data_IF_899620709966
#
_entry.id   IF_899620709966
#
_cell.length_a   1.000
_cell.length_b   1.000
_cell.length_c   1.000
_cell.angle_alpha   90.00
_cell.angle_beta   90.00
_cell.angle_gamma   90.00
#
_symmetry.space_group_name_H-M   'P 1'
#
loop_
_entity.id
_entity.type
_entity.pdbx_description
1 polymer ?
#
# COMPACT_ATOMS: atom_id res chain seq x y z
N UNK A 1 -32.97 11.06 -10.89
CA UNK A 1 -34.01 10.69 -9.46
C UNK A 1 -33.57 11.69 -8.56
N UNK A 2 -33.95 12.95 -7.82
CA UNK A 2 -33.58 14.77 -7.30
C UNK A 2 -32.49 14.05 -6.18
N UNK A 3 -32.01 15.30 -5.94
CA UNK A 3 -30.57 15.03 -4.25
C UNK A 3 -31.65 15.42 -3.73
N UNK A 4 -31.59 15.21 -2.31
CA UNK A 4 -32.00 16.09 -1.26
C UNK A 4 -30.84 16.45 -0.47
N UNK A 5 -30.65 17.55 -0.13
CA UNK A 5 -30.07 17.81 0.65
C UNK A 5 -30.38 17.80 2.33
N UNK A 6 -29.12 17.28 2.75
CA UNK A 6 -29.50 17.07 4.30
C UNK A 6 -28.60 17.75 5.34
N UNK A 7 -28.58 18.95 6.00
CA UNK A 7 -27.88 19.87 6.94
C UNK A 7 -27.25 18.94 7.84
N UNK A 8 -25.78 19.19 8.84
CA UNK A 8 -25.43 18.10 9.57
C UNK A 8 -26.33 18.67 11.23
N UNK A 9 -26.47 17.69 11.77
CA UNK A 9 -27.12 17.83 13.02
C UNK A 9 -26.19 18.36 13.88
N UNK A 10 -26.29 19.72 14.71
CA UNK A 10 -26.01 20.53 16.12
C UNK A 10 -25.87 19.34 17.11
N UNK A 11 -24.62 19.06 17.69
CA UNK A 11 -24.67 18.39 18.84
C UNK A 11 -24.48 19.07 20.08
N UNK A 12 -25.29 19.01 20.91
CA UNK A 12 -24.97 19.85 21.98
C UNK A 12 -24.30 19.42 22.92
N UNK A 13 -23.12 20.19 23.40
CA UNK A 13 -21.86 20.08 24.47
C UNK A 13 -22.91 19.85 25.83
N UNK A 14 -22.53 18.47 26.78
CA UNK A 14 -22.79 17.78 27.89
C UNK A 14 -21.27 18.11 28.65
N UNK A 15 -21.73 18.84 29.70
CA UNK A 15 -20.63 19.12 30.35
C UNK A 15 -19.97 17.37 31.36
N UNK A 16 -18.49 18.20 31.26
CA UNK A 16 -17.38 17.39 32.45
C UNK A 16 -18.17 16.33 33.73
N UNK A 17 -17.74 15.16 33.84
CA UNK A 17 -17.42 13.82 34.89
C UNK A 17 -16.23 13.58 34.35
N UNK A 18 -15.47 13.90 35.65
CA UNK A 18 -13.80 12.94 35.62
C UNK A 18 -14.03 11.53 35.41
N UNK A 19 -12.98 10.88 34.87
CA UNK A 19 -12.78 9.34 34.79
C UNK A 19 -12.92 8.56 35.81
N UNK A 20 -14.00 8.24 36.60
CA UNK A 20 -13.73 7.04 37.93
C UNK A 20 -12.55 5.92 37.32
N UNK A 21 -11.51 5.58 38.01
CA UNK A 21 -10.17 4.70 38.11
C UNK A 21 -10.72 3.48 37.74
N UNK A 22 -10.32 2.84 36.35
CA UNK A 22 -10.65 1.63 35.74
C UNK A 22 -10.15 0.16 36.89
N UNK A 23 -10.98 -0.88 37.38
CA UNK A 23 -10.81 -1.67 38.01
C UNK A 23 -9.44 -2.01 37.88
N UNK A 24 -8.61 -2.05 38.66
CA UNK A 24 -7.38 -3.61 38.59
C UNK A 24 -7.91 -4.92 38.48
N UNK A 25 -7.91 -5.44 37.42
CA UNK A 25 -8.59 -7.06 37.45
C UNK A 25 -6.75 -8.07 37.96
N UNK A 26 -6.98 -8.45 39.10
CA UNK A 26 -6.16 -9.42 39.65
C UNK A 26 -6.35 -10.34 38.73
N UNK A 27 -5.60 -10.56 37.52
CA UNK A 27 -5.26 -12.40 37.38
C UNK A 27 -5.18 -13.56 38.26
N UNK A 28 -6.40 -13.80 38.51
CA UNK A 28 -7.15 -15.56 39.30
C UNK A 28 -6.57 -16.32 38.62
N UNK A 29 -5.49 -16.70 37.91
CA UNK A 29 -4.77 -18.46 37.75
C UNK A 29 -5.93 -19.15 37.24
N UNK A 30 -5.65 -18.74 35.61
CA UNK A 30 -5.87 -20.14 34.84
C UNK A 30 -4.23 -20.70 34.34
N UNK A 31 -4.12 -22.05 34.95
CA UNK A 31 -2.98 -22.74 34.92
C UNK A 31 -3.00 -22.85 33.73
N UNK A 32 -2.27 -22.28 32.90
CA UNK A 32 -2.06 -22.73 31.54
C UNK A 32 -1.26 -24.37 31.79
N UNK A 33 -2.24 -25.42 30.94
CA UNK A 33 -1.65 -26.69 30.83
C UNK A 33 -0.47 -26.58 29.43
N UNK A 34 0.53 -27.58 29.06
CA UNK A 34 1.42 -27.62 27.99
C UNK A 34 0.69 -27.91 26.92
N UNK A 35 -0.69 -28.56 26.70
CA UNK A 35 -1.41 -28.82 25.56
C UNK A 35 -2.18 -27.28 25.25
N UNK A 36 -2.64 -26.83 26.23
CA UNK A 36 -3.25 -25.07 25.99
C UNK A 36 -1.96 -24.45 24.59
N UNK A 37 -0.84 -24.59 24.62
CA UNK A 37 -0.07 -23.96 23.80
C UNK A 37 -0.19 -24.90 22.29
N UNK A 38 -0.66 -25.65 22.06
CA UNK A 38 -0.75 -26.31 20.96
C UNK A 38 -1.68 -25.54 20.68
N UNK A 39 -1.88 -25.20 19.47
CA UNK A 39 -2.97 -24.93 18.83
C UNK A 39 -4.10 -25.84 18.34
N UNK A 40 -5.20 -26.06 17.78
CA UNK A 40 -6.51 -27.02 17.14
C UNK A 40 -5.12 -28.24 16.97
N UNK A 41 -5.12 -29.26 16.62
CA UNK A 41 -4.68 -30.38 15.84
C UNK A 41 -4.99 -30.32 14.17
N UNK A 42 -6.12 -29.75 13.91
CA UNK A 42 -6.50 -29.31 12.41
C UNK A 42 -7.30 -28.45 12.27
N UNK A 43 -7.55 -27.41 11.36
CA UNK A 43 -7.78 -26.33 10.45
C UNK A 43 -8.53 -26.68 9.45
N UNK A 44 -10.37 -26.27 9.42
CA UNK A 44 -11.19 -26.80 8.80
C UNK A 44 -11.61 -25.51 8.12
N UNK A 45 -11.65 -25.30 6.69
CA UNK A 45 -11.60 -24.20 5.68
C UNK A 45 -12.63 -24.51 4.71
N UNK A 46 -13.66 -24.49 4.64
CA UNK A 46 -14.49 -24.84 3.50
C UNK A 46 -14.59 -26.25 3.64
N UNK A 47 -14.13 -26.59 1.88
CA UNK A 47 -13.78 -28.53 1.86
C UNK A 47 -12.13 -28.69 2.21
N UNK A 48 -11.77 -27.80 2.48
CA UNK A 48 -10.31 -28.06 2.73
C UNK A 48 -10.00 -28.12 4.22
N UNK A 49 -8.82 -29.52 4.47
CA UNK A 49 -8.44 -29.56 5.66
C UNK A 49 -6.99 -29.51 5.78
N UNK A 50 -6.37 -29.01 7.01
CA UNK A 50 -4.99 -28.34 7.10
C UNK A 50 -4.57 -28.82 8.44
N UNK A 51 -3.54 -29.57 8.43
CA UNK A 51 -2.41 -29.77 9.59
C UNK A 51 -1.95 -28.47 10.15
N UNK A 52 -1.47 -27.99 8.75
CA UNK A 52 -0.37 -26.46 9.89
C UNK A 52 -1.39 -25.40 9.26
N UNK A 53 -1.27 -24.13 10.42
CA UNK A 53 -1.54 -22.68 10.07
C UNK A 53 -1.19 -22.23 8.74
N UNK A 54 -2.04 -21.28 8.13
CA UNK A 54 -1.78 -20.55 7.19
C UNK A 54 -1.14 -19.64 7.63
N UNK A 55 -0.63 -18.89 8.97
CA UNK A 55 0.40 -18.37 9.23
C UNK A 55 0.65 -18.89 10.94
N UNK A 56 1.80 -18.47 11.40
CA UNK A 56 2.74 -19.38 12.80
C UNK A 56 2.63 -18.15 13.64
N UNK A 57 2.55 -18.47 14.95
CA UNK A 57 2.73 -17.46 15.35
C UNK A 57 3.67 -16.33 15.83
N UNK A 58 5.02 -17.23 15.38
CA UNK A 58 6.22 -16.27 15.05
C UNK A 58 5.66 -15.46 14.12
N UNK A 59 5.06 -15.60 12.62
CA UNK A 59 5.23 -14.55 12.17
C UNK A 59 4.12 -13.65 12.54
N UNK A 60 2.63 -13.83 13.35
CA UNK A 60 2.20 -13.09 14.49
C UNK A 60 3.54 -11.80 15.23
N UNK A 61 4.05 -12.10 15.97
CA UNK A 61 4.76 -11.91 16.75
C UNK A 61 6.31 -11.12 16.25
N UNK A 62 6.56 -11.16 15.24
CA UNK A 62 7.52 -10.40 14.20
C UNK A 62 7.01 -9.46 13.66
N UNK A 63 5.37 -9.58 12.61
CA UNK A 63 4.71 -8.65 12.20
C UNK A 63 4.06 -7.24 13.39
N UNK A 64 3.72 -8.27 14.53
CA UNK A 64 3.53 -6.86 16.37
C UNK A 64 4.03 -6.07 15.81
N UNK A 65 5.63 -6.32 16.37
CA UNK A 65 6.86 -5.91 16.24
C UNK A 65 7.19 -5.06 15.51
N UNK A 66 6.95 -5.31 14.22
CA UNK A 66 7.12 -4.37 12.87
C UNK A 66 6.29 -2.93 13.24
N UNK A 67 4.72 -3.53 13.55
CA UNK A 67 3.64 -2.32 13.91
C UNK A 67 4.03 -1.98 14.83
N UNK A 68 4.84 -2.28 16.33
CA UNK A 68 5.47 -1.17 17.02
C UNK A 68 6.20 -0.19 16.46
N UNK A 69 7.58 -1.02 15.55
CA UNK A 69 8.54 -0.20 15.25
C UNK A 69 8.01 1.42 14.14
N UNK A 70 7.24 0.75 13.47
CA UNK A 70 5.91 2.12 12.71
C UNK A 70 5.22 2.99 13.64
N UNK A 71 4.51 2.61 15.10
CA UNK A 71 4.41 3.75 15.91
C UNK A 71 5.17 4.60 16.52
N UNK A 72 6.36 3.57 16.69
CA UNK A 72 7.56 4.72 17.34
C UNK A 72 8.05 5.51 15.85
N UNK A 73 8.21 5.14 15.07
CA UNK A 73 8.78 6.15 14.42
C UNK A 73 7.93 7.38 13.61
N UNK A 74 6.46 7.17 13.44
CA UNK A 74 5.35 7.76 13.60
C UNK A 74 5.41 8.79 14.90
N UNK A 75 5.69 8.46 16.28
CA UNK A 75 6.01 9.54 17.30
C UNK A 75 6.95 10.04 17.06
N UNK A 76 8.00 9.90 16.66
CA UNK A 76 9.59 10.54 16.39
C UNK A 76 9.14 11.89 15.12
N UNK A 77 8.63 11.01 13.79
CA UNK A 77 8.21 12.32 13.20
C UNK A 77 7.25 13.29 13.40
N UNK A 78 5.65 12.83 13.97
CA UNK A 78 5.15 14.01 14.76
C UNK A 78 5.63 14.71 15.46
N UNK A 79 6.73 14.43 16.65
CA UNK A 79 7.02 15.48 17.48
C UNK A 79 8.39 15.68 17.63
N UNK A 80 9.17 15.81 16.62
CA UNK A 80 9.98 15.93 16.00
C UNK A 80 10.47 17.59 15.98
N UNK A 81 11.74 18.03 16.54
CA UNK A 81 11.97 19.50 16.57
C UNK A 81 12.50 19.89 15.48
N UNK A 82 13.40 21.47 16.31
CA UNK A 82 13.65 22.49 15.22
C UNK A 82 14.89 21.63 14.36
N UNK A 83 15.45 21.01 15.03
CA UNK A 83 16.70 20.68 14.65
C UNK A 83 16.82 19.04 13.58
N UNK A 84 15.87 18.52 13.67
CA UNK A 84 15.38 16.80 13.33
C UNK A 84 14.87 17.27 11.92
N UNK A 85 13.65 18.51 11.61
CA UNK A 85 12.97 18.78 10.53
C UNK A 85 13.57 20.19 9.31
N UNK A 86 13.24 20.39 8.59
CA UNK A 86 13.00 21.73 7.59
C UNK A 86 12.13 22.45 8.16
N UNK A 87 12.28 24.06 7.98
CA UNK A 87 11.53 25.10 8.72
C UNK A 87 9.92 24.77 8.58
N UNK A 88 10.38 24.81 6.95
CA UNK A 88 8.56 24.45 6.13
C UNK A 88 7.63 22.97 6.98
N UNK A 89 8.39 22.45 7.08
CA UNK A 89 7.60 20.76 7.73
C UNK A 89 7.41 21.24 9.44
N UNK A 90 8.29 22.17 10.20
CA UNK A 90 7.98 22.58 11.52
C UNK A 90 6.54 23.18 11.44
N UNK A 91 6.33 24.25 10.67
CA UNK A 91 5.05 25.06 10.50
C UNK A 91 3.74 23.73 10.24
N UNK A 92 3.78 22.46 10.00
CA UNK A 92 2.93 21.73 9.68
C UNK A 92 2.34 21.07 11.12
N UNK A 93 1.10 20.59 11.35
CA UNK A 93 0.75 20.01 12.06
C UNK A 93 1.08 18.25 12.41
N UNK A 94 1.00 17.82 13.48
CA UNK A 94 1.09 16.24 13.64
C UNK A 94 1.06 15.35 12.01
N UNK A 95 -0.41 15.59 11.95
CA UNK A 95 -0.94 14.64 10.80
C UNK A 95 -0.29 14.79 9.48
N UNK A 96 -0.28 16.32 9.42
CA UNK A 96 0.25 16.74 7.57
C UNK A 96 1.67 16.58 7.91
N UNK A 97 2.81 16.59 8.97
CA UNK A 97 4.06 16.20 8.94
C UNK A 97 4.18 14.61 8.63
N UNK A 98 3.49 13.83 9.23
CA UNK A 98 3.51 12.66 8.69
C UNK A 98 3.24 12.43 7.99
N UNK A 99 2.13 12.99 6.97
CA UNK A 99 1.61 12.77 5.25
C UNK A 99 2.79 12.95 4.71
N UNK A 100 3.49 14.51 4.99
CA UNK A 100 4.76 14.74 4.33
C UNK A 100 5.83 13.85 4.38
N UNK A 101 6.23 13.27 5.46
CA UNK A 101 7.38 12.56 5.57
C UNK A 101 6.78 11.00 5.15
N UNK A 102 5.41 10.31 4.72
CA UNK A 102 5.34 9.48 4.25
C UNK A 102 5.56 9.56 2.67
N UNK A 103 5.17 10.54 2.37
CA UNK A 103 5.30 11.03 1.12
C UNK A 103 6.92 11.02 0.53
N UNK A 104 7.64 11.02 1.29
CA UNK A 104 9.35 11.25 1.65
C UNK A 104 9.43 9.53 1.22
N UNK A 105 8.79 8.63 2.26
CA UNK A 105 9.49 7.30 1.91
C UNK A 105 8.75 6.75 1.27
N UNK A 106 8.01 6.95 0.27
CA UNK A 106 7.41 6.35 -1.17
C UNK A 106 8.42 6.72 -1.72
N UNK A 107 9.30 8.00 -1.78
CA UNK A 107 10.00 8.10 -3.09
C UNK A 107 11.09 7.72 -2.68
N UNK A 108 11.83 7.25 -1.28
CA UNK A 108 12.79 6.24 -0.62
C UNK A 108 12.32 4.77 -1.27
N UNK A 109 11.73 4.20 -1.09
CA UNK A 109 10.61 2.76 -1.30
C UNK A 109 10.78 2.71 -3.04
N UNK A 110 10.67 4.10 -3.82
CA UNK A 110 10.92 3.48 -5.30
C UNK A 110 12.05 3.67 -5.83
N UNK A 111 13.13 4.55 -5.21
CA UNK A 111 14.69 4.31 -5.54
C UNK A 111 15.44 2.90 -4.82
N UNK A 112 14.44 2.23 -3.62
CA UNK A 112 15.04 0.62 -3.26
C UNK A 112 14.54 0.04 -4.25
N UNK A 113 13.70 -0.16 -4.33
CA UNK A 113 12.69 -0.99 -5.80
C UNK A 113 13.56 -1.40 -7.22
N UNK A 114 14.01 -0.18 -7.47
CA UNK A 114 15.36 0.02 -8.92
C UNK A 114 16.12 -0.67 -8.70
N UNK A 115 16.74 -0.89 -7.12
CA UNK A 115 18.60 -1.28 -6.96
C UNK A 115 18.44 -2.39 -6.15
N UNK A 116 17.47 -2.86 -5.29
CA UNK A 116 17.39 -4.36 -4.49
C UNK A 116 17.40 -5.37 -5.52
N UNK A 117 18.76 -6.50 -5.10
CA UNK A 117 18.90 -7.41 -5.60
C UNK A 117 17.94 -8.60 -4.59
N UNK A 118 18.18 -10.00 -5.54
CA UNK A 118 17.50 -11.30 -4.53
C UNK A 118 18.66 -11.97 -4.29
N UNK A 119 18.66 -12.38 -3.04
CA UNK A 119 19.76 -13.26 -2.46
C UNK A 119 19.56 -14.46 -1.37
N UNK A 120 19.97 -14.56 -0.80
CA UNK A 120 19.85 -15.98 0.48
C UNK A 120 19.72 -15.04 1.73
N UNK A 121 18.58 -15.14 2.13
CA UNK A 121 17.55 -14.21 3.23
C UNK A 121 18.71 -13.36 4.26
N UNK A 122 19.68 -14.69 4.91
CA UNK A 122 20.73 -14.00 5.63
C UNK A 122 21.57 -12.49 5.01
N UNK A 123 22.33 -12.84 4.42
CA UNK A 123 22.93 -12.08 3.43
C UNK A 123 22.38 -11.32 3.20
N UNK A 124 21.03 -11.49 2.25
CA UNK A 124 20.33 -10.14 1.70
C UNK A 124 20.07 -9.09 2.85
N UNK A 125 19.38 -9.71 4.17
CA UNK A 125 19.52 -8.75 5.07
C UNK A 125 20.70 -7.54 5.33
N UNK A 126 21.91 -8.26 5.33
CA UNK A 126 22.59 -7.92 5.55
C UNK A 126 23.14 -6.38 4.39
N UNK A 127 23.15 -6.91 3.41
CA UNK A 127 23.43 -6.07 2.48
C UNK A 127 22.25 -5.13 0.97
N UNK A 128 20.97 -5.76 1.42
CA UNK A 128 20.14 -5.42 0.88
C UNK A 128 18.67 -4.76 1.40
N UNK A 129 18.53 -4.92 2.99
CA UNK A 129 17.29 -4.80 3.49
C UNK A 129 17.46 -3.12 3.42
N UNK A 130 16.17 -2.99 3.53
CA UNK A 130 16.21 -0.79 3.59
C UNK A 130 15.52 -0.32 5.14
N UNK A 131 15.73 0.58 4.81
CA UNK A 131 15.31 1.29 6.41
C UNK A 131 14.02 1.42 7.21
N UNK A 132 13.62 1.48 7.94
CA UNK A 132 12.66 1.28 8.58
C UNK A 132 11.12 1.85 7.70
N UNK A 133 11.08 3.06 7.03
CA UNK A 133 10.48 3.94 6.27
C UNK A 133 9.98 3.49 5.17
N UNK A 134 11.01 2.44 4.49
CA UNK A 134 10.82 2.03 3.50
C UNK A 134 10.34 1.00 3.54
N UNK A 135 10.76 0.20 4.66
CA UNK A 135 9.95 -0.90 5.07
C UNK A 135 8.43 -0.66 5.83
N UNK A 136 7.95 0.06 5.90
CA UNK A 136 6.80 0.33 6.13
C UNK A 136 6.15 0.78 5.05
N UNK A 137 6.24 1.22 3.82
CA UNK A 137 5.82 1.41 2.25
C UNK A 137 5.47 -0.12 2.26
N UNK A 138 6.80 -1.10 1.78
CA UNK A 138 6.20 -2.08 1.27
C UNK A 138 5.30 -3.21 2.26
N UNK A 139 5.54 -3.17 3.44
CA UNK A 139 4.62 -3.96 4.36
C UNK A 139 2.93 -3.15 3.95
N UNK A 140 2.85 -1.86 3.53
CA UNK A 140 1.88 -1.16 3.27
C UNK A 140 1.10 -1.61 2.09
N UNK A 141 1.86 -1.84 0.96
CA UNK A 141 1.73 -2.65 -0.42
C UNK A 141 1.41 -3.51 -0.41
N UNK A 142 2.23 -4.77 0.25
CA UNK A 142 1.26 -5.76 0.53
C UNK A 142 0.17 -6.24 0.88
N UNK A 143 -0.07 -5.78 2.18
CA UNK A 143 -1.56 -5.36 2.63
C UNK A 143 -3.02 -5.10 1.65
N UNK A 144 -2.05 -4.30 -0.01
CA UNK A 144 -3.36 -4.51 -0.92
C UNK A 144 -2.55 -5.59 -1.67
N UNK A 145 -3.33 -6.60 -1.48
CA UNK A 145 -2.51 -7.43 -2.38
C UNK A 145 -2.61 -8.48 -3.62
N UNK A 146 -3.66 -7.91 -3.97
CA UNK A 146 -4.19 -7.80 -5.69
C UNK A 146 -3.19 -6.78 -6.57
N UNK A 147 -3.28 -5.66 -5.90
CA UNK A 147 -2.74 -4.16 -6.23
C UNK A 147 -0.95 -4.94 -6.32
N UNK A 148 -1.12 -5.37 -5.10
CA UNK A 148 0.69 -5.07 -5.57
C UNK A 148 1.43 -6.78 -6.38
N UNK A 149 0.60 -7.98 -6.11
CA UNK A 149 0.43 -8.88 -7.11
C UNK A 149 0.62 -8.46 -8.63
N UNK A 150 -0.36 -8.05 -8.73
CA UNK A 150 -0.33 -7.25 -10.55
C UNK A 150 0.27 -6.53 -11.25
N UNK A 151 0.95 -5.71 -9.92
CA UNK A 151 2.03 -4.92 -10.23
C UNK A 151 3.14 -5.14 -10.72
N UNK A 152 3.81 -6.22 -9.30
CA UNK A 152 4.83 -7.11 -9.25
C UNK A 152 4.80 -7.72 -10.90
N UNK A 153 3.52 -8.28 -11.48
CA UNK A 153 3.76 -8.79 -12.92
C UNK A 153 3.91 -7.61 -13.46
N UNK A 154 3.04 -6.63 -14.16
CA UNK A 154 2.90 -5.39 -14.87
C UNK A 154 4.41 -5.29 -15.07
N UNK A 155 4.86 -4.34 -14.04
CA UNK A 155 5.65 -3.41 -13.80
C UNK A 155 7.35 -3.67 -13.50
N UNK A 156 8.02 -3.69 -15.12
CA UNK A 156 9.23 -4.57 -14.71
C UNK A 156 10.41 -3.69 -13.66
N UNK A 157 9.87 -2.69 -13.07
CA UNK A 157 10.61 -2.23 -12.22
C UNK A 157 10.64 -2.95 -10.64
N UNK A 158 9.11 -3.61 -10.32
CA UNK A 158 8.93 -4.42 -9.38
C UNK A 158 9.42 -6.07 -9.32
N UNK A 159 9.80 -6.46 -10.52
CA UNK A 159 10.77 -7.88 -10.62
C UNK A 159 11.50 -8.35 -9.66
N UNK A 160 12.53 -7.49 -9.18
CA UNK A 160 13.03 -7.65 -8.25
C UNK A 160 12.21 -8.24 -6.86
N UNK A 161 11.11 -7.44 -6.51
CA UNK A 161 10.11 -7.25 -5.49
C UNK A 161 9.57 -8.66 -5.60
N UNK A 162 9.09 -9.13 -6.86
CA UNK A 162 7.98 -9.71 -7.19
C UNK A 162 9.46 -11.23 -6.51
N UNK A 163 10.06 -11.47 -7.16
CA UNK A 163 11.50 -12.32 -6.69
C UNK A 163 12.02 -12.43 -5.26
N UNK A 164 11.48 -11.36 -4.31
CA UNK A 164 11.75 -11.54 -2.91
C UNK A 164 10.66 -12.33 -2.10
N UNK A 165 9.70 -12.20 -2.91
CA UNK A 165 8.32 -13.02 -2.36
C UNK A 165 7.87 -12.95 -0.86
N UNK A 166 7.94 -13.65 -0.12
CA UNK A 166 7.19 -13.32 0.89
C UNK A 166 8.21 -13.00 2.34
N UNK A 167 9.51 -12.47 1.85
CA UNK A 167 10.60 -12.20 2.61
C UNK A 167 10.68 -11.01 3.57
N UNK A 168 9.28 -10.44 3.64
CA UNK A 168 9.56 -9.07 4.63
C UNK A 168 9.28 -9.68 6.07
N UNK A 169 8.45 -10.68 6.80
CA UNK A 169 8.48 -11.35 7.72
C UNK A 169 9.54 -11.76 8.09
N UNK A 170 10.57 -12.81 7.16
CA UNK A 170 11.45 -13.61 7.82
C UNK A 170 12.46 -12.76 7.34
N UNK A 171 12.73 -11.30 6.88
CA UNK A 171 13.65 -10.31 7.25
C UNK A 171 13.63 -9.42 8.66
N UNK A 172 12.24 -9.48 8.96
CA UNK A 172 12.16 -9.22 10.66
C UNK A 172 12.89 -10.25 11.85
N UNK A 173 12.29 -11.51 11.54
CA UNK A 173 12.54 -12.16 12.12
C UNK A 173 14.26 -12.53 12.19
N UNK A 174 14.80 -12.28 10.96
CA UNK A 174 16.17 -12.65 10.86
C UNK A 174 17.23 -10.76 12.11
N UNK A 175 16.56 -10.36 11.76
CA UNK A 175 16.95 -8.67 12.35
C UNK A 175 16.56 -8.66 13.90
N UNK A 176 15.11 -9.48 14.06
CA UNK A 176 14.91 -8.96 15.54
C UNK A 176 13.76 -7.81 15.82
N UNK A 177 13.70 -6.60 16.20
CA UNK A 177 13.61 -5.75 16.28
C UNK A 177 13.72 -4.19 15.74
N UNK A 178 12.88 -4.50 14.50
CA UNK A 178 13.04 -3.15 13.40
C UNK A 178 13.59 -2.07 14.23
N UNK A 179 13.21 -1.71 15.53
CA UNK A 179 12.95 -0.71 15.98
C UNK A 179 14.30 -0.06 16.57
N UNK A 180 15.71 -1.38 16.66
CA UNK A 180 16.74 -0.83 17.13
C UNK A 180 17.31 -1.50 16.42
N UNK A 181 17.42 -1.94 15.00
CA UNK A 181 18.32 -2.60 14.13
C UNK A 181 19.40 -1.25 13.61
N UNK A 182 20.38 -2.01 13.82
CA UNK A 182 21.61 -1.21 13.35
C UNK A 182 21.97 -1.68 12.11
N UNK A 183 22.57 -0.81 11.25
CA UNK A 183 22.83 -1.35 9.46
C UNK A 183 24.45 -1.26 9.57
N UNK A 184 24.69 -2.51 9.37
CA UNK A 184 26.79 -2.36 9.11
C UNK A 184 27.01 -1.38 8.14
N UNK A 185 28.25 -0.48 8.01
CA UNK A 185 28.91 0.95 7.70
C UNK A 185 28.48 0.48 6.82
N UNK A 186 29.32 -0.31 5.61
CA UNK A 186 29.11 -0.79 4.36
C UNK A 186 27.25 -0.89 3.96
N UNK A 187 26.52 -1.56 4.51
CA UNK A 187 25.43 -1.39 3.97
C UNK A 187 25.10 0.12 3.81
N UNK A 188 24.96 1.05 4.89
CA UNK A 188 24.65 2.68 5.29
C UNK A 188 25.33 3.43 4.17
N UNK A 189 26.73 2.80 3.59
CA UNK A 189 27.21 3.33 2.74
C UNK A 189 26.79 3.64 1.09
N UNK A 190 26.11 1.72 0.79
CA UNK A 190 25.74 1.82 -0.50
C UNK A 190 24.37 1.88 -0.56
N UNK A 191 23.85 1.90 0.28
CA UNK A 191 22.11 2.77 0.30
C UNK A 191 22.53 4.11 -0.04
N UNK A 192 23.25 4.97 0.25
CA UNK A 192 23.53 6.24 0.21
C UNK A 192 23.90 6.56 -1.41
N UNK A 193 25.26 5.46 -1.87
CA UNK A 193 25.29 5.18 -3.47
C UNK A 193 24.13 4.95 -4.11
N UNK A 194 23.38 3.87 -3.86
CA UNK A 194 22.38 3.48 -4.67
C UNK A 194 20.41 4.27 -4.67
N UNK A 195 20.83 4.96 -3.36
CA UNK A 195 19.38 5.87 -3.38
C UNK A 195 19.38 7.29 -3.54
N UNK A 196 20.65 7.78 -2.98
CA UNK A 196 21.37 8.94 -2.75
C UNK A 196 20.34 10.05 -2.19
N UNK A 197 20.22 9.07 -0.59
CA UNK A 197 19.52 9.73 0.58
C UNK A 197 20.53 8.71 1.74
N UNK A 198 20.44 9.79 2.58
CA UNK A 198 20.88 9.02 4.41
C UNK A 198 20.34 7.98 4.83
N UNK A 199 20.88 6.77 5.32
CA UNK A 199 20.00 5.42 5.74
C UNK A 199 19.04 5.91 7.15
N UNK A 200 19.47 7.18 7.93
CA UNK A 200 18.35 7.49 8.69
C UNK A 200 16.86 8.23 8.14
N UNK A 201 16.02 7.89 8.38
CA UNK A 201 14.96 8.51 7.90
C UNK A 201 14.43 10.04 8.38
N UNK A 202 14.74 10.41 9.46
CA UNK A 202 14.53 11.69 9.59
C UNK A 202 15.54 12.67 8.98
N UNK A 203 17.28 11.93 8.88
CA UNK A 203 17.99 12.61 8.45
C UNK A 203 17.83 12.73 6.58
N UNK A 204 17.32 11.62 6.39
CA UNK A 204 16.88 11.89 4.90
C UNK A 204 15.70 12.80 4.96
N UNK A 205 14.38 12.90 5.60
CA UNK A 205 13.78 14.06 5.70
C UNK A 205 14.49 15.16 5.66
N UNK A 206 15.32 15.62 6.03
CA UNK A 206 16.05 17.04 5.85
C UNK A 206 16.69 17.17 5.12
N UNK A 207 17.38 16.28 4.01
CA UNK A 207 17.98 16.38 2.80
C UNK A 207 16.98 16.42 1.39
N UNK A 208 15.84 16.11 1.76
CA UNK A 208 15.10 15.70 0.82
C UNK A 208 13.45 16.54 0.48
N UNK A 209 14.47 18.00 -0.27
CA UNK A 209 13.58 19.37 -0.36
C UNK A 209 12.57 19.28 -1.90
N UNK A 210 12.87 18.31 -2.71
CA UNK A 210 12.81 18.32 -4.16
C UNK A 210 12.64 16.94 -4.74
N UNK A 211 11.81 16.87 -6.04
CA UNK A 211 11.78 15.45 -6.63
C UNK A 211 11.28 15.98 -8.06
N UNK A 212 11.10 15.59 -9.02
CA UNK A 212 11.15 15.40 -10.53
C UNK A 212 10.01 15.03 -10.91
N UNK A 213 9.15 15.77 -12.02
CA UNK A 213 8.26 15.76 -12.32
C UNK A 213 8.19 15.30 -13.76
N UNK A 214 7.63 14.57 -14.86
CA UNK A 214 7.93 14.72 -16.24
C UNK A 214 6.65 15.89 -16.59
N UNK A 215 6.58 17.23 -17.22
CA UNK A 215 5.88 17.74 -17.47
C UNK A 215 5.06 16.93 -18.65
N UNK A 216 3.36 16.56 -18.48
CA UNK A 216 2.42 16.00 -18.99
C UNK A 216 2.39 16.35 -20.92
N UNK A 217 2.81 17.28 -21.53
CA UNK A 217 2.93 18.45 -22.08
C UNK A 217 4.10 18.14 -23.19
N UNK A 218 4.71 18.27 -22.57
CA UNK A 218 6.53 18.86 -23.38
C UNK A 218 7.71 17.59 -22.80
N UNK A 219 7.12 16.60 -22.10
CA UNK A 219 7.94 15.88 -21.18
C UNK A 219 9.27 16.19 -20.46
N UNK A 220 9.56 17.44 -20.74
CA UNK A 220 10.40 18.32 -19.53
C UNK A 220 10.23 18.08 -17.94
N UNK A 221 11.51 17.77 -17.67
CA UNK A 221 11.67 17.32 -16.07
C UNK A 221 11.92 18.76 -15.34
N UNK A 222 10.55 18.91 -14.77
CA UNK A 222 10.14 20.10 -13.81
C UNK A 222 10.65 19.61 -12.49
N UNK A 223 11.88 20.37 -11.99
CA UNK A 223 11.60 20.56 -10.35
C UNK A 223 11.45 20.88 -9.60
N UNK A 224 10.35 20.46 -8.33
CA UNK A 224 9.64 20.65 -7.79
C UNK A 224 9.88 20.62 -6.22
N UNK A 225 9.49 21.21 -5.44
CA UNK A 225 9.47 21.40 -4.10
C UNK A 225 8.53 20.05 -3.38
N UNK A 226 8.96 19.33 -2.44
CA UNK A 226 7.64 18.85 -1.27
C UNK A 226 6.83 19.93 -0.85
N UNK A 227 7.41 20.74 -0.26
CA UNK A 227 6.42 21.94 0.53
C UNK A 227 6.93 23.29 0.09
N UNK A 228 5.73 23.81 -0.06
CA UNK A 228 5.70 25.11 -0.04
C UNK A 228 5.14 26.10 1.08
N UNK A 229 5.45 27.47 0.89
CA UNK A 229 4.75 28.34 2.10
C UNK A 229 3.24 28.80 1.50
N UNK A 230 2.97 28.06 0.06
CA UNK A 230 1.73 28.56 -0.45
C UNK A 230 0.80 27.39 -0.54
N UNK A 231 1.27 25.93 0.08
CA UNK A 231 0.56 25.20 0.14
C UNK A 231 0.35 24.29 -1.22
N UNK A 232 1.47 24.63 -2.23
CA UNK A 232 1.41 24.07 -3.48
C UNK A 232 2.44 22.94 -4.09
N UNK A 233 3.10 22.68 -2.68
CA UNK A 233 3.78 21.82 -3.00
C UNK A 233 3.73 20.43 -3.15
N UNK A 234 4.50 19.82 -3.63
CA UNK A 234 4.37 17.94 -4.29
C UNK A 234 3.47 17.12 -2.81
N UNK A 235 3.85 17.60 -1.94
CA UNK A 235 4.00 17.08 -0.41
C UNK A 235 2.52 17.16 -0.35
N UNK A 236 1.44 18.08 -0.67
CA UNK A 236 0.39 18.96 -0.23
C UNK A 236 -0.96 18.64 -1.01
N UNK A 237 -1.76 19.18 -0.40
CA UNK A 237 -3.04 18.98 -1.03
C UNK A 237 -3.12 19.56 -2.50
N UNK A 238 -3.22 20.76 -2.45
CA UNK A 238 -3.07 21.64 -3.53
C UNK A 238 -2.00 21.85 -4.83
N UNK A 239 -1.36 20.55 -5.11
CA UNK A 239 -0.06 20.71 -5.57
C UNK A 239 0.05 21.20 -6.96
N UNK A 240 0.32 22.30 -7.35
CA UNK A 240 0.58 22.46 -8.75
C UNK A 240 1.88 23.54 -8.69
N UNK A 241 2.22 23.11 -9.98
CA UNK A 241 3.87 23.24 -10.59
C UNK A 241 3.41 24.11 -12.22
N UNK A 242 4.03 25.57 -12.37
CA UNK A 242 3.88 25.61 -13.72
C UNK A 242 5.26 25.19 -14.55
N UNK A 243 4.62 24.65 -15.60
CA UNK A 243 6.15 24.00 -16.75
C UNK A 243 6.94 25.34 -17.12
N UNK A 244 8.36 25.66 -16.89
CA UNK A 244 9.13 26.51 -17.68
C UNK A 244 8.88 26.94 -18.99
N UNK A 245 8.64 25.82 -20.05
CA UNK A 245 9.19 24.75 -21.05
C UNK A 245 7.73 25.57 -21.74
N UNK A 246 6.77 25.40 -21.44
CA UNK A 246 5.07 24.76 -21.96
C UNK A 246 4.37 26.02 -21.71
N UNK A 247 3.98 25.85 -20.17
CA UNK A 247 3.74 26.81 -19.71
C UNK A 247 2.08 25.98 -18.96
N UNK A 248 2.19 24.98 -19.05
CA UNK A 248 1.40 23.94 -18.33
C UNK A 248 1.14 23.71 -16.81
N UNK A 249 0.04 24.27 -16.31
CA UNK A 249 -0.14 24.07 -14.66
C UNK A 249 -0.03 22.21 -14.39
N UNK A 250 0.82 22.00 -13.82
CA UNK A 250 1.14 20.57 -13.81
C UNK A 250 0.23 20.21 -11.84
N UNK A 251 -0.56 19.06 -12.25
CA UNK A 251 -0.97 18.96 -10.71
C UNK A 251 -1.43 17.42 -10.70
N UNK A 252 -1.35 16.82 -9.82
CA UNK A 252 -1.52 14.73 -9.15
C UNK A 252 -2.83 14.30 -10.71
N UNK A 253 -3.70 15.38 -10.59
CA UNK A 253 -4.58 14.96 -11.72
C UNK A 253 -4.03 14.59 -13.01
N UNK A 254 -3.29 15.60 -13.54
CA UNK A 254 -2.74 16.22 -15.23
C UNK A 254 -1.38 14.88 -15.11
N UNK A 255 -0.73 14.61 -13.97
CA UNK A 255 0.17 13.24 -13.85
C UNK A 255 -0.58 12.10 -13.97
N UNK A 256 -1.78 11.87 -13.13
CA UNK A 256 -1.98 10.83 -13.48
C UNK A 256 -2.54 10.14 -14.95
N UNK A 257 -3.28 11.16 -15.06
CA UNK A 257 -3.76 10.90 -16.35
C UNK A 257 -2.87 10.96 -17.30
N UNK A 258 -1.60 11.62 -17.16
CA UNK A 258 -0.38 11.25 -18.62
C UNK A 258 -0.03 9.52 -17.77
N UNK A 259 -0.25 9.13 -16.62
CA UNK A 259 0.03 7.88 -16.46
C UNK A 259 -0.57 6.92 -16.68
N UNK A 260 -2.05 7.40 -16.64
CA UNK A 260 -3.38 6.65 -17.50
C UNK A 260 -3.38 6.49 -18.97
N UNK A 261 -2.59 7.35 -19.69
CA UNK A 261 -2.87 7.80 -21.08
C UNK A 261 -1.93 6.95 -21.46
N UNK A 262 -0.47 7.17 -21.12
CA UNK A 262 0.58 6.10 -21.06
C UNK A 262 0.22 4.73 -21.28
N UNK A 263 -0.46 4.11 -20.01
CA UNK A 263 -0.92 2.47 -20.20
C UNK A 263 -1.80 2.16 -21.20
N UNK A 264 -2.69 2.91 -21.15
CA UNK A 264 -3.90 2.71 -22.85
C UNK A 264 -3.00 2.50 -23.68
N UNK A 265 -2.38 3.66 -23.81
CA UNK A 265 -2.08 3.62 -25.34
C UNK A 265 -0.90 2.72 -25.48
N UNK A 266 0.01 1.81 -24.85
CA UNK A 266 0.88 0.67 -24.99
C UNK A 266 0.02 -0.06 -25.94
N UNK A 267 1.23 -0.99 -26.49
CA UNK A 267 0.70 -1.46 -27.45
C UNK A 267 0.98 -2.97 -26.86
N UNK A 268 -0.20 -3.84 -26.59
CA UNK A 268 -0.04 -5.11 -25.97
C UNK A 268 -0.03 -6.34 -27.42
N UNK A 269 -0.23 -5.76 -28.68
CA UNK A 269 0.31 -7.11 -29.74
C UNK A 269 1.67 -7.05 -30.16
N UNK A 270 2.24 -6.38 -29.26
CA UNK A 270 3.90 -6.55 -30.15
C UNK A 270 4.55 -8.02 -29.09
N UNK A 271 4.89 -8.26 -29.51
CA UNK A 271 5.69 -9.78 -29.30
C UNK A 271 6.35 -9.33 -27.65
N UNK A 272 7.02 -9.83 -26.61
CA UNK A 272 7.23 -9.72 -25.10
C UNK A 272 7.67 -8.10 -24.75
N UNK A 273 6.18 -7.29 -25.34
CA UNK A 273 5.79 -5.88 -24.32
C UNK A 273 5.97 -6.19 -22.81
N UNK A 274 5.27 -7.58 -22.15
CA UNK A 274 5.00 -8.29 -21.06
C UNK A 274 3.52 -7.21 -20.76
N UNK A 275 3.08 -7.78 -19.22
CA UNK A 275 2.30 -7.24 -18.73
C UNK A 275 2.12 -5.99 -18.60
N UNK A 276 3.17 -5.01 -18.75
CA UNK A 276 3.21 -3.12 -18.64
C UNK A 276 2.11 -3.00 -19.71
N UNK A 277 1.71 -3.70 -20.91
CA UNK A 277 1.08 -2.81 -21.86
C UNK A 277 -0.82 -2.97 -21.12
N UNK A 278 -0.78 -3.86 -19.95
CA UNK A 278 -2.67 -3.67 -19.72
C UNK A 278 -2.67 -2.45 -18.74
N UNK A 279 -4.20 -1.98 -18.35
CA UNK A 279 -4.57 -0.83 -17.63
C UNK A 279 -4.05 -1.75 -16.03
N UNK A 280 -3.44 -0.78 -15.01
CA UNK A 280 -3.78 -1.35 -13.56
C UNK A 280 -5.54 -1.92 -13.25
N UNK A 281 -5.13 -2.73 -12.50
CA UNK A 281 -6.15 -3.59 -12.20
C UNK A 281 -7.21 -4.22 -12.95
N UNK A 282 -6.85 -4.94 -13.69
CA UNK A 282 -7.41 -5.51 -15.13
C UNK A 282 -6.83 -6.86 -15.74
N UNK A 283 -5.55 -7.22 -14.78
CA UNK A 283 -5.08 -8.11 -15.58
C UNK A 283 -5.31 -9.56 -14.15
N UNK A 284 -5.95 -9.52 -13.00
CA UNK A 284 -6.22 -10.15 -11.78
C UNK A 284 -8.13 -10.40 -12.15
N UNK A 285 -8.30 -10.84 -11.57
CA UNK A 285 -9.68 -11.29 -11.42
C UNK A 285 -9.84 -11.57 -10.17
N UNK A 286 -11.35 -12.36 -9.50
CA UNK A 286 -11.26 -13.06 -8.27
C UNK A 286 -10.76 -14.80 -8.09
N UNK A 287 -11.36 -15.02 -9.25
CA UNK A 287 -11.07 -16.46 -9.83
C UNK A 287 -9.44 -16.44 -10.32
N UNK A 288 -9.06 -15.63 -11.63
CA UNK A 288 -7.77 -16.35 -12.29
C UNK A 288 -6.59 -14.85 -11.46
N UNK A 289 -5.34 -15.34 -11.53
CA UNK A 289 -4.46 -14.30 -11.16
C UNK A 289 -3.61 -13.44 -12.58
N UNK A 290 -4.24 -13.91 -13.68
CA UNK A 290 -3.25 -13.57 -15.09
C UNK A 290 -4.56 -13.74 -16.14
N UNK A 291 -5.53 -12.75 -16.09
CA UNK A 291 -6.72 -13.24 -17.36
C UNK A 291 -6.60 -12.00 -18.45
N UNK A 292 -5.06 -12.18 -19.49
CA UNK A 292 -5.58 -11.41 -20.37
C UNK A 292 -6.03 -11.06 -21.42
N UNK A 293 -7.10 -11.99 -21.74
CA UNK A 293 -8.24 -12.25 -22.42
C UNK A 293 -9.17 -10.54 -21.90
N UNK A 294 -9.27 -10.98 -20.78
CA UNK A 294 -10.00 -9.58 -19.48
C UNK A 294 -9.58 -8.36 -19.63
N UNK A 295 -8.11 -8.58 -19.14
CA UNK A 295 -7.81 -6.96 -19.39
C UNK A 295 -7.77 -6.49 -21.03
N UNK A 296 -6.94 -7.14 -21.70
CA UNK A 296 -7.29 -6.78 -23.20
C UNK A 296 -8.90 -6.36 -23.46
N UNK A 297 -9.92 -7.37 -23.37
CA UNK A 297 -11.43 -6.90 -23.59
C UNK A 297 -11.72 -5.39 -23.03
N UNK A 298 -11.79 -5.18 -21.93
CA UNK A 298 -11.33 -3.76 -21.02
C UNK A 298 -10.93 -2.43 -21.98
N UNK A 299 -9.39 -3.00 -21.95
CA UNK A 299 -8.82 -1.88 -22.59
C UNK A 299 -9.35 -1.37 -23.96
N UNK A 300 -9.94 -2.47 -25.02
CA UNK A 300 -10.25 -2.51 -26.04
C UNK A 300 -11.61 -1.57 -26.02
N UNK A 301 -12.54 -1.87 -24.68
CA UNK A 301 -13.80 -0.97 -24.38
C UNK A 301 -13.62 -0.14 -24.61
N UNK A 302 -12.76 0.84 -23.73
CA UNK A 302 -12.33 2.16 -23.03
C UNK A 302 -11.76 2.42 -24.66
N UNK A 303 -10.17 2.18 -25.15
CA UNK A 303 -9.79 2.53 -26.69
C UNK A 303 -11.05 3.42 -27.40
N UNK A 304 -12.03 2.09 -27.68
CA UNK A 304 -12.78 2.21 -28.40
C UNK A 304 -13.93 3.51 -28.62
N UNK A 305 -14.06 4.23 -27.37
CA UNK A 305 -15.11 4.87 -26.78
C UNK A 305 -14.97 6.37 -27.05
N UNK A 306 -15.95 7.02 -27.34
CA UNK A 306 -15.35 8.26 -27.89
C UNK A 306 -14.74 8.86 -27.05
N UNK A 307 -13.72 9.53 -27.15
CA UNK A 307 -12.98 10.46 -26.84
C UNK A 307 -11.42 9.92 -25.99
N UNK A 308 -11.43 8.36 -26.57
CA UNK A 308 -10.13 7.91 -26.37
C UNK A 308 -9.39 7.19 -27.10
N UNK A 309 -10.57 7.00 -28.55
CA UNK A 309 -10.22 7.07 -30.01
C UNK A 309 -9.07 7.39 -30.58
N UNK A 310 -8.13 7.37 -31.17
CA UNK A 310 -7.35 7.48 -32.02
C UNK A 310 -7.89 8.30 -33.27
N UNK A 311 -7.45 9.68 -33.83
CA UNK A 311 -7.74 10.35 -34.66
C UNK A 311 -7.55 9.30 -35.90
N UNK A 312 -6.43 8.67 -36.34
CA UNK A 312 -5.92 8.15 -37.77
C UNK A 312 -5.67 6.74 -37.30
N UNK A 313 -5.93 6.05 -39.00
CA UNK A 313 -5.42 4.52 -38.15
C UNK A 313 -4.27 4.11 -38.16
N UNK A 314 -3.52 4.79 -38.14
CA UNK A 314 -2.11 5.08 -37.55
C UNK A 314 -1.34 6.24 -37.09
N UNK A 315 -1.61 5.85 -35.59
CA UNK A 315 -0.72 6.81 -34.96
C UNK A 315 -0.33 6.64 -34.12
N UNK A 316 1.37 7.11 -34.00
CA UNK A 316 2.65 7.13 -33.43
C UNK A 316 1.73 7.29 -31.56
N UNK A 317 2.44 6.44 -30.71
CA UNK A 317 1.98 5.97 -29.38
C UNK A 317 2.02 7.46 -28.41
N UNK A 318 3.43 7.98 -28.53
CA UNK A 318 3.05 9.34 -28.22
C UNK A 318 2.17 10.60 -28.91
N UNK A 319 1.84 10.57 -30.04
CA UNK A 319 0.85 11.47 -30.51
C UNK A 319 -0.19 11.12 -29.60
N UNK A 320 -1.04 9.53 -29.69
CA UNK A 320 -2.12 9.26 -29.30
C UNK A 320 -2.38 9.69 -27.75
N UNK A 321 -1.28 9.69 -26.89
CA UNK A 321 -0.97 9.86 -25.83
C UNK A 321 -1.32 11.32 -25.49
N UNK A 322 -0.98 12.43 -26.31
CA UNK A 322 -1.11 13.82 -26.28
C UNK A 322 -2.53 14.48 -26.74
N UNK A 323 -3.32 13.62 -27.72
CA UNK A 323 -4.15 13.98 -28.08
C UNK A 323 -5.15 13.43 -27.21
N UNK A 324 -5.36 12.64 -25.85
CA UNK A 324 -5.91 11.75 -24.95
C UNK A 324 -5.69 12.83 -23.49
N UNK A 325 -4.35 13.56 -22.97
CA UNK A 325 -4.36 14.89 -22.83
C UNK A 325 -4.91 16.07 -22.74
N UNK A 326 -4.72 16.24 -24.07
CA UNK A 326 -5.27 17.46 -24.58
C UNK A 326 -7.02 17.51 -24.51
N UNK A 327 -7.85 16.37 -25.05
CA UNK A 327 -9.41 15.90 -24.83
C UNK A 327 -9.56 16.49 -23.26
N UNK A 328 -8.90 16.18 -22.52
CA UNK A 328 -9.55 15.69 -21.00
C UNK A 328 -8.80 17.16 -20.13
N UNK A 329 -8.43 18.18 -21.11
CA UNK A 329 -7.94 18.89 -20.48
C UNK A 329 -6.53 18.78 -19.35
N UNK A 330 -6.40 17.90 -19.19
CA UNK A 330 -4.76 17.44 -18.20
C UNK A 330 -5.40 16.75 -16.73
N UNK A 331 -7.00 16.46 -16.81
CA UNK A 331 -7.24 16.08 -15.32
C UNK A 331 -8.14 14.94 -15.76
N UNK A 332 -8.73 14.00 -14.67
CA UNK A 332 -8.91 12.64 -15.01
C UNK A 332 -10.52 12.52 -14.25
N UNK A 333 -10.80 13.79 -14.12
CA UNK A 333 -12.56 14.38 -13.69
C UNK A 333 -13.11 13.80 -14.36
N UNK A 334 -13.36 13.76 -15.47
CA UNK A 334 -14.22 13.67 -16.79
C UNK A 334 -14.00 11.97 -17.17
N UNK A 335 -12.55 11.26 -17.40
CA UNK A 335 -12.58 9.90 -17.77
C UNK A 335 -13.24 9.09 -16.88
N UNK A 336 -13.60 8.69 -16.09
CA UNK A 336 -14.80 7.12 -15.51
C UNK A 336 -16.15 7.72 -16.52
N UNK A 337 -16.97 8.78 -16.32
CA UNK A 337 -17.88 9.30 -17.24
C UNK A 337 -17.82 9.09 -18.49
N UNK A 338 -16.38 9.53 -19.10
CA UNK A 338 -16.14 9.01 -20.77
C UNK A 338 -16.28 7.69 -21.34
N UNK A 339 -15.46 7.26 -20.29
CA UNK A 339 -15.15 5.47 -20.32
C UNK A 339 -16.16 4.59 -19.88
N UNK A 340 -17.52 5.00 -19.37
CA UNK A 340 -18.86 4.52 -19.41
C UNK A 340 -19.81 4.62 -20.65
N UNK A 341 -19.56 5.26 -21.49
CA UNK A 341 -20.19 5.84 -22.83
C UNK A 341 -20.69 4.82 -23.42
N UNK A 342 -19.65 3.97 -23.87
CA UNK A 342 -20.24 2.91 -24.40
C UNK A 342 -20.77 1.55 -23.76
N UNK A 343 -20.64 1.49 -22.40
CA UNK A 343 -21.76 0.25 -21.66
C UNK A 343 -22.04 1.14 -20.27
N UNK A 344 -23.47 1.51 -20.05
CA UNK A 344 -23.65 1.85 -18.67
C UNK A 344 -24.18 0.85 -17.71
N UNK A 345 -23.68 -0.09 -18.03
CA UNK A 345 -23.34 -1.77 -16.73
C UNK A 345 -23.03 -1.10 -15.72
N UNK A 346 -23.81 -1.54 -14.23
CA UNK A 346 -23.17 -1.03 -13.32
C UNK A 346 -21.91 -1.73 -12.62
N UNK A 347 -21.67 -3.27 -13.61
CA UNK A 347 -20.33 -3.92 -13.23
C UNK A 347 -19.25 -2.85 -13.94
N UNK A 348 -19.36 -2.43 -14.93
CA UNK A 348 -18.80 -1.66 -15.82
C UNK A 348 -18.36 -0.29 -15.44
N UNK A 349 -18.97 0.13 -14.74
CA UNK A 349 -18.67 1.52 -13.62
C UNK A 349 -18.07 1.39 -12.27
N UNK A 350 -17.88 -0.05 -11.75
CA UNK A 350 -17.39 -0.21 -11.22
C UNK A 350 -15.76 -0.53 -11.40
N UNK A 351 -15.47 -1.30 -12.31
CA UNK A 351 -14.58 -1.57 -12.85
C UNK A 351 -13.50 -0.34 -13.25
N UNK A 352 -14.29 0.67 -14.14
CA UNK A 352 -13.81 1.81 -14.46
C UNK A 352 -13.33 2.49 -13.47
N UNK A 353 -14.23 2.80 -12.32
CA UNK A 353 -13.53 3.27 -11.16
C UNK A 353 -12.46 2.64 -10.74
N UNK A 354 -12.85 1.31 -10.32
CA UNK A 354 -11.32 0.70 -9.95
C UNK A 354 -10.03 0.94 -10.68
N UNK A 355 -10.53 0.96 -11.82
CA UNK A 355 -9.15 1.42 -12.84
C UNK A 355 -8.44 2.69 -11.94
N UNK A 356 -9.33 3.46 -11.75
CA UNK A 356 -9.16 4.95 -11.53
C UNK A 356 -8.27 5.27 -10.53
N UNK A 357 -8.40 4.07 -9.84
CA UNK A 357 -7.49 4.31 -8.28
C UNK A 357 -6.14 4.44 -8.34
N UNK A 358 -5.78 3.55 -9.50
CA UNK A 358 -4.62 3.50 -9.74
C UNK A 358 -3.80 4.77 -10.25
N UNK A 359 -4.08 5.78 -11.07
CA UNK A 359 -3.69 7.03 -11.46
C UNK A 359 -4.40 8.46 -11.03
N UNK A 360 -3.37 8.22 -9.80
CA UNK A 360 -3.69 9.16 -8.52
C UNK A 360 -2.46 10.20 -8.58
N UNK A 361 -1.34 9.98 -9.12
CA UNK A 361 -0.42 10.97 -9.29
C UNK A 361 0.87 10.18 -10.33
N UNK A 362 2.25 10.65 -10.68
CA UNK A 362 3.15 9.99 -11.30
C UNK A 362 3.83 8.48 -10.91
N UNK A 363 3.91 8.54 -9.94
CA UNK A 363 4.17 7.48 -9.14
C UNK A 363 4.04 5.77 -10.03
N UNK A 364 4.39 5.06 -10.09
CA UNK A 364 4.28 3.64 -10.93
C UNK A 364 3.37 2.83 -10.36
N UNK A 365 3.28 3.06 -9.10
CA UNK A 365 2.27 1.95 -8.03
C UNK A 365 0.58 1.66 -8.27
N UNK A 366 0.39 1.38 -8.48
CA UNK A 366 -1.37 1.14 -8.36
C UNK A 366 -2.36 1.40 -7.07
N UNK A 367 -1.46 1.72 -6.19
CA UNK A 367 -2.17 1.88 -5.07
C UNK A 367 -1.52 3.45 -4.21
N UNK A 368 -2.51 3.65 -3.65
CA UNK A 368 -2.05 5.42 -3.28
C UNK A 368 -1.43 5.34 -2.11
N UNK A 369 0.15 5.01 -1.85
CA UNK A 369 0.57 4.94 -0.57
C UNK A 369 0.65 5.44 0.34
N UNK A 370 0.65 6.97 -0.03
CA UNK A 370 0.49 7.73 1.38
C UNK A 370 -0.80 7.67 2.05
N UNK A 371 -1.93 7.76 1.49
CA UNK A 371 -3.06 7.59 2.02
C UNK A 371 -3.34 5.80 2.37
N UNK A 372 -2.60 5.08 1.78
CA UNK A 372 -2.52 3.73 2.49
C UNK A 372 -1.89 3.99 3.66
N UNK A 373 -0.99 3.93 3.97
CA UNK A 373 -0.26 4.28 5.23
C UNK A 373 -0.85 4.72 5.96
N UNK A 374 -1.27 6.11 5.88
CA UNK A 374 -2.54 6.33 6.79
C UNK A 374 -3.71 5.85 7.24
N UNK A 375 -4.01 5.26 6.45
CA UNK A 375 -5.41 4.75 6.78
C UNK A 375 -5.04 3.10 8.01
N UNK A 376 -3.58 2.81 7.66
CA UNK A 376 -3.31 1.53 8.27
C UNK A 376 -2.73 1.97 9.85
N UNK A 377 -2.38 3.58 9.58
CA UNK A 377 -1.92 4.11 11.20
C UNK A 377 -3.09 3.71 12.16
N UNK A 378 -4.78 3.94 11.59
CA UNK A 378 -5.64 3.40 12.67
C UNK A 378 -5.62 2.08 13.00
N UNK A 379 -5.47 1.13 12.79
CA UNK A 379 -4.87 -0.30 13.16
C UNK A 379 -3.94 -0.21 13.81
N UNK A 380 -2.44 0.15 13.66
CA UNK A 380 -1.53 0.42 14.21
C UNK A 380 -1.85 0.62 15.69
N UNK A 381 -2.22 2.00 15.89
CA UNK A 381 -2.96 2.67 17.05
C UNK A 381 -3.84 1.99 18.31
N UNK A 382 -4.41 1.33 17.68
CA UNK A 382 -5.57 0.25 18.34
C UNK A 382 -4.67 -1.20 18.66
N UNK A 383 -3.85 -1.58 17.86
CA UNK A 383 -2.89 -2.86 18.66
C UNK A 383 -1.80 -2.70 19.41
N UNK A 384 -1.34 -1.46 19.18
CA UNK A 384 -0.21 -0.68 20.34
C UNK A 384 -1.39 -0.30 21.41
N UNK A 385 -2.30 0.32 21.67
CA UNK A 385 -3.11 0.52 22.68
C UNK A 385 -3.46 -0.59 23.54
N UNK A 386 -3.53 -2.00 22.55
CA UNK A 386 -4.10 -2.50 23.51
C UNK A 386 -3.00 -3.46 24.27
N UNK A 387 -1.63 -2.55 23.52
CA UNK A 387 -0.42 -3.21 24.47
C UNK A 387 0.27 -4.86 23.43
N UNK A 388 -0.68 -4.97 22.50
CA UNK A 388 0.30 -5.81 21.28
C UNK A 388 1.54 -5.51 20.86
N UNK A 389 1.31 -4.45 21.14
CA UNK A 389 3.15 -3.94 20.23
C UNK A 389 4.37 -3.60 20.85
N UNK A 390 3.99 -3.97 22.73
CA UNK A 390 4.95 -3.75 23.56
C UNK A 390 5.99 -4.84 23.67
N UNK A 391 6.98 -4.96 23.61
CA UNK A 391 8.20 -6.06 23.89
C UNK A 391 7.41 -7.04 25.04
N UNK A 392 7.13 -6.69 26.08
CA UNK A 392 6.77 -6.98 26.91
C UNK A 392 5.59 -8.34 26.69
N UNK A 393 4.80 -8.21 25.89
CA UNK A 393 4.22 -9.05 25.36
C UNK A 393 4.69 -10.16 24.32
N UNK A 394 5.64 -9.68 23.70
CA UNK A 394 6.21 -11.03 22.53
C UNK A 394 7.18 -11.96 23.42
N UNK A 395 7.30 -11.77 24.66
CA UNK A 395 8.38 -12.57 25.57
C UNK A 395 7.38 -13.74 26.31
N UNK A 396 6.19 -13.17 26.73
CA UNK A 396 5.48 -13.88 27.89
C UNK A 396 4.71 -15.19 26.80
N UNK A 397 5.08 -16.68 27.43
CA UNK A 397 4.63 -17.54 27.11
C UNK A 397 3.08 -17.71 27.60
N UNK A 398 3.09 -16.82 28.44
CA UNK A 398 1.19 -16.59 28.79
C UNK A 398 0.57 -15.86 27.58
N UNK A 399 0.76 -15.23 27.23
CA UNK A 399 0.05 -14.17 25.84
C UNK A 399 0.07 -15.12 24.11
N UNK A 400 1.43 -15.69 24.18
CA UNK A 400 1.38 -16.65 23.22
C UNK A 400 -0.14 -17.06 23.08
N UNK A 401 -0.92 -18.00 23.49
CA UNK A 401 -2.23 -18.29 23.90
C UNK A 401 -2.99 -17.59 22.91
N UNK A 402 -3.28 -15.98 23.07
CA UNK A 402 -4.00 -15.03 22.45
C UNK A 402 -3.42 -15.00 21.23
N UNK A 403 -2.44 -15.25 20.75
CA UNK A 403 -1.68 -15.04 19.38
C UNK A 403 -2.52 -16.61 18.20
N UNK A 404 -2.15 -17.79 19.20
CA UNK A 404 -2.60 -19.21 19.01
C UNK A 404 -4.47 -19.13 18.66
N UNK A 405 -5.01 -18.20 19.12
CA UNK A 405 -5.93 -18.30 19.54
C UNK A 405 -6.63 -16.74 18.08
N UNK A 406 -6.05 -15.82 17.76
CA UNK A 406 -6.01 -15.44 17.13
C UNK A 406 -5.74 -16.20 15.30
N UNK A 407 -4.92 -16.83 15.38
CA UNK A 407 -4.71 -17.62 14.23
C UNK A 407 -6.03 -18.81 14.02
N UNK A 408 -6.24 -19.00 15.06
CA UNK A 408 -7.46 -20.27 15.28
C UNK A 408 -8.75 -19.88 14.52
N UNK A 409 -9.39 -18.42 14.74
CA UNK A 409 -10.01 -17.66 15.07
C UNK A 409 -10.67 -17.00 13.29
N UNK A 410 -8.87 -16.40 12.57
CA UNK A 410 -9.09 -16.30 11.17
C UNK A 410 -9.06 -17.30 10.31
N UNK A 411 -8.73 -18.77 11.06
CA UNK A 411 -9.23 -20.10 10.19
C UNK A 411 -10.64 -20.36 10.01
N UNK A 412 -11.02 -19.90 11.45
CA UNK A 412 -12.49 -20.01 11.39
C UNK A 412 -13.74 -18.77 10.80
N UNK A 413 -12.68 -17.85 10.61
CA UNK A 413 -13.62 -16.73 10.03
C UNK A 413 -12.90 -17.19 8.04
N UNK A 414 -12.17 -17.18 7.46
CA UNK A 414 -11.97 -18.21 6.02
C UNK A 414 -13.11 -19.11 6.13
N UNK A 415 -13.45 -20.07 6.49
CA UNK A 415 -14.35 -21.19 6.88
C UNK A 415 -16.06 -20.39 6.43
N UNK A 416 -16.10 -19.32 7.43
CA UNK A 416 -17.68 -18.69 7.20
C UNK A 416 -17.10 -18.29 5.74
N UNK A 417 -16.51 -17.18 5.40
CA UNK A 417 -16.04 -17.18 4.10
C UNK A 417 -16.20 -17.80 2.79
N UNK A 418 -16.00 -18.76 3.42
CA UNK A 418 -16.24 -20.10 2.56
C UNK A 418 -17.17 -20.46 2.15
N UNK A 419 -18.17 -20.76 3.20
CA UNK A 419 -19.53 -21.24 3.48
C UNK A 419 -20.35 -20.47 3.00
N UNK A 420 -20.57 -18.94 3.61
CA UNK A 420 -21.23 -17.69 2.92
C UNK A 420 -21.15 -17.22 2.07
N UNK A 421 -20.96 -16.92 1.16
CA UNK A 421 -19.74 -16.31 -0.11
C UNK A 421 -20.72 -14.77 0.13
N UNK A 422 -22.14 -14.77 -0.04
CA UNK A 422 -22.79 -13.81 0.05
C UNK A 422 -22.76 -13.25 1.28
N UNK A 423 -22.16 -13.12 2.39
CA UNK A 423 -22.55 -12.16 3.76
C UNK A 423 -20.88 -10.99 3.18
N UNK A 424 -21.12 -9.70 3.98
CA UNK A 424 -20.24 -8.96 3.94
C UNK A 424 -19.42 -9.19 5.50
N UNK A 425 -18.33 -9.94 5.56
CA UNK A 425 -17.47 -10.06 7.06
C UNK A 425 -16.77 -8.92 7.28
N UNK A 426 -16.89 -8.87 8.09
CA UNK A 426 -15.78 -7.90 8.85
C UNK A 426 -14.90 -8.16 9.82
N UNK A 427 -13.52 -8.41 9.84
CA UNK A 427 -12.56 -9.21 11.29
C UNK A 427 -12.71 -8.73 12.02
N UNK A 428 -12.47 -9.18 13.22
CA UNK A 428 -12.12 -8.74 14.49
C UNK A 428 -10.93 -8.31 14.44
N UNK A 429 -10.11 -7.67 15.72
CA UNK A 429 -9.10 -7.09 15.69
C UNK A 429 -7.56 -8.22 15.33
N UNK A 430 -8.08 -8.98 16.18
CA UNK A 430 -6.85 -10.36 16.44
C UNK A 430 -7.21 -11.14 15.15
N UNK A 431 -8.46 -11.28 14.35
CA UNK A 431 -8.61 -12.14 13.39
C UNK A 431 -7.92 -10.91 12.32
N UNK A 432 -8.24 -10.05 11.99
CA UNK A 432 -7.72 -8.56 11.31
C UNK A 432 -5.66 -8.80 11.10
N UNK A 433 -5.18 -9.06 12.09
CA UNK A 433 -3.87 -9.47 12.81
C UNK A 433 -3.32 -10.51 11.75
N UNK A 434 -3.85 -11.48 12.34
CA UNK A 434 -3.99 -12.56 11.41
C UNK A 434 -3.85 -12.75 9.79
N UNK A 435 -5.00 -12.20 9.12
CA UNK A 435 -5.13 -12.29 8.27
C UNK A 435 -4.34 -10.84 7.60
N UNK A 436 -3.68 -9.42 7.99
CA UNK A 436 -3.19 -8.91 7.28
C UNK A 436 -1.38 -9.36 7.13
N UNK A 437 -1.21 -10.75 8.99
CA UNK A 437 -0.26 -11.30 8.73
C UNK A 437 -0.20 -12.50 7.43
N UNK A 438 -1.37 -13.10 7.38
CA UNK A 438 -0.82 -13.78 5.84
C UNK A 438 -0.97 -13.35 4.35
N UNK A 439 -1.32 -11.63 4.54
CA UNK A 439 -1.33 -11.22 3.19
C UNK A 439 0.71 -10.70 2.73
N UNK A 440 0.89 -10.93 4.02
CA UNK A 440 2.60 -10.46 3.93
C UNK A 440 3.38 -12.01 3.40
N UNK A 441 2.56 -12.86 3.16
CA UNK A 441 3.29 -14.14 2.14
C UNK A 441 2.49 -13.97 1.26
N UNK A 442 3.03 -12.81 0.17
CA UNK A 442 2.19 -12.37 -1.14
C UNK A 442 2.28 -13.94 -2.36
N UNK A 443 3.52 -14.97 -1.94
CA UNK A 443 3.86 -15.47 -3.08
C UNK A 443 2.71 -16.66 -2.62
N UNK A 444 1.91 -16.64 -1.29
CA UNK A 444 1.57 -18.24 -1.28
C UNK A 444 -0.28 -17.22 -0.85
N UNK A 445 -0.62 -16.25 -0.48
CA UNK A 445 -1.33 -15.78 0.00
C UNK A 445 -2.57 -16.05 -0.93
N UNK A 446 -2.60 -15.78 -2.48
CA UNK A 446 -3.18 -15.81 -3.48
C UNK A 446 -3.74 -17.70 -3.91
N UNK A 447 -2.74 -18.39 -3.78
CA UNK A 447 -2.78 -19.76 -3.50
C UNK A 447 -4.00 -20.02 -2.79
N UNK A 448 -3.22 -19.81 -1.36
CA UNK A 448 -4.37 -20.45 -0.07
C UNK A 448 -5.03 -19.57 -0.54
N UNK A 449 -5.65 -18.92 -0.29
CA UNK A 449 -7.29 -18.11 -0.94
C UNK A 449 -7.99 -19.15 -1.74
N UNK A 450 -7.11 -19.12 -2.89
CA UNK A 450 -8.04 -20.12 -3.97
C UNK A 450 -8.58 -21.55 -3.55
N UNK A 451 -7.27 -21.97 -2.70
CA UNK A 451 -7.16 -23.88 -2.31
C UNK A 451 -8.32 -23.73 -1.03
N UNK A 452 -8.19 -22.68 0.15
CA UNK A 452 -9.21 -22.79 1.03
C UNK A 452 -10.82 -22.18 0.63
N UNK A 453 -11.19 -20.71 0.19
CA UNK A 453 -12.31 -19.64 0.18
C UNK A 453 -12.55 -20.03 -1.65
N UNK A 454 -11.81 -20.50 -2.07
CA UNK A 454 -12.55 -20.94 -4.30
C UNK A 454 -12.01 -19.25 -4.53
N UNK A 455 -11.86 -18.14 -3.92
CA UNK A 455 -11.70 -16.71 -4.77
C UNK A 455 -10.72 -15.80 -3.91
N UNK A 456 -9.98 -15.32 -4.69
CA UNK A 456 -9.25 -14.55 -3.51
C UNK A 456 -10.07 -13.36 -2.71
N UNK A 457 -9.28 -13.70 -1.43
CA UNK A 457 -9.98 -12.61 -0.48
C UNK A 457 -8.95 -11.33 0.04
N UNK A 458 -10.14 -10.31 -0.43
CA UNK A 458 -9.28 -8.91 -0.63
C UNK A 458 -9.85 -8.19 0.50
N UNK A 459 -9.28 -6.89 1.29
CA UNK A 459 -9.80 -5.91 1.83
C UNK A 459 -11.22 -5.42 1.24
#
# INVERSE_FOLDING_TARGET
MAISNDMPVSYKTSTDSSPSSLPVHEATGLRCTTESLSGPACYQIGSTMRTEPLVSVQYLKAHLCLLGAFKSLRNSVENAGDDQLPILALGLDKSQRWSWFVGLAVDRFHRWVESVEYGPLKSWVDTELPPLDVLMIWHTYMLNPRWYAEDCERLSLLNNLRRLGDRLIPAVIEIGDPSTYEPGADRVSVWLAKTGTPWDALEAARHMSRRQVSCPRCSASVNTPYLTSEGTGYAQHNFCVKCSECGLFITKESLGLAKFAGDLVSDHEVPDSGYGAYLAGTLHTESEMTDEDHARRIKDAITRTRGFESGAKQVEREQWKREILERFKYSTRDVPSVACLQMQDVGWMRTVKRIMTAYTDDRPFSVELVGAVIRQCSFIDKMHNFGWTAPSFLDNQQDEIVLVNAVTRYHAFLDLMATSPALLLVPTLDIDLAWHSHQLTASKYSQDCRDTVGRYVNQ
#
